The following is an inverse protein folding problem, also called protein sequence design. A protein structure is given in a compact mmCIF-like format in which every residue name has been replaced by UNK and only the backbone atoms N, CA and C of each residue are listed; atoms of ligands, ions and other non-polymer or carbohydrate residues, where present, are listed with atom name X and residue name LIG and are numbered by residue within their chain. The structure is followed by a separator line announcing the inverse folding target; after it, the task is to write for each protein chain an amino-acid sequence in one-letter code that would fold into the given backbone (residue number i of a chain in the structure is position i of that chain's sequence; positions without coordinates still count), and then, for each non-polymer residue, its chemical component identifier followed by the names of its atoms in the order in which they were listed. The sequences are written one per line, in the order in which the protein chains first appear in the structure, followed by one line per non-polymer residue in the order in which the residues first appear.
data_IF_313051916141
#
_entry.id   IF_313051916141
#
_cell.length_a   1.000
_cell.length_b   1.000
_cell.length_c   1.000
_cell.angle_alpha   90.00
_cell.angle_beta   90.00
_cell.angle_gamma   90.00
#
_symmetry.space_group_name_H-M   'P 1'
#
loop_
_entity.id
_entity.type
_entity.pdbx_description
1 polymer ?
#
# COMPACT_ATOMS: atom_id res chain seq x y z
N UNK A 1 18.27 22.38 5.66
CA UNK A 1 18.06 20.91 6.60
C UNK A 1 17.19 21.14 7.18
N UNK A 2 17.72 22.57 8.61
CA UNK A 2 16.94 22.75 9.64
C UNK A 2 15.60 23.75 9.83
N UNK A 3 15.69 24.36 8.36
CA UNK A 3 14.42 24.96 8.49
C UNK A 3 13.52 24.47 7.20
N UNK A 4 13.37 22.96 6.97
CA UNK A 4 12.62 22.37 6.41
C UNK A 4 11.49 21.54 7.62
N UNK A 5 12.15 21.52 8.33
CA UNK A 5 11.49 20.99 9.97
C UNK A 5 10.90 22.03 10.44
N UNK A 6 11.27 23.40 10.45
CA UNK A 6 10.32 24.53 11.41
C UNK A 6 8.56 24.31 10.81
N UNK A 7 8.41 23.80 9.83
CA UNK A 7 7.16 23.41 9.06
C UNK A 7 6.21 22.17 9.37
N UNK A 8 5.37 22.49 10.49
CA UNK A 8 4.57 21.28 10.56
C UNK A 8 3.84 20.28 10.36
N UNK A 9 3.66 20.84 9.20
CA UNK A 9 2.89 19.59 8.16
C UNK A 9 4.38 19.01 7.32
N UNK A 10 5.16 19.25 7.20
CA UNK A 10 6.59 18.96 6.50
C UNK A 10 7.42 17.70 7.98
N UNK A 11 7.10 18.17 9.42
CA UNK A 11 7.40 17.18 10.27
C UNK A 11 6.20 15.95 10.34
N UNK A 12 5.22 16.23 10.22
CA UNK A 12 3.48 15.21 9.56
C UNK A 12 4.37 14.59 8.49
N UNK A 13 4.55 14.87 7.70
CA UNK A 13 5.32 14.19 6.20
C UNK A 13 6.11 13.20 6.34
N UNK A 14 7.04 13.59 7.34
CA UNK A 14 8.42 13.02 7.52
C UNK A 14 8.06 11.72 7.96
N UNK A 15 7.11 11.68 9.24
CA UNK A 15 6.55 10.94 9.93
C UNK A 15 5.57 9.87 9.49
N UNK A 16 5.00 10.79 8.85
CA UNK A 16 3.80 9.61 7.95
C UNK A 16 4.76 8.47 7.10
N UNK A 17 6.26 9.23 6.38
CA UNK A 17 6.70 8.33 5.38
C UNK A 17 7.58 7.59 6.27
N UNK A 18 8.20 7.86 7.52
CA UNK A 18 8.86 6.66 8.45
C UNK A 18 7.78 5.63 8.47
N UNK A 19 6.20 6.16 9.13
CA UNK A 19 5.78 5.25 9.58
C UNK A 19 5.34 4.08 8.19
N UNK A 20 5.42 4.79 7.13
CA UNK A 20 4.79 3.65 5.74
C UNK A 20 5.84 2.69 4.95
N UNK A 21 7.27 3.59 5.59
CA UNK A 21 8.27 2.76 5.16
C UNK A 21 8.52 1.85 6.01
N UNK A 22 7.79 1.21 7.25
CA UNK A 22 8.59 0.37 8.14
C UNK A 22 7.46 -0.92 7.41
N UNK A 23 6.20 -0.89 7.35
CA UNK A 23 5.42 -1.67 6.95
C UNK A 23 4.84 -2.08 5.16
N UNK A 24 4.73 -0.84 5.05
CA UNK A 24 4.29 -1.20 3.10
C UNK A 24 5.45 -2.03 2.34
N UNK A 25 6.92 -1.72 2.72
CA UNK A 25 7.33 -2.97 1.84
C UNK A 25 7.77 -4.42 2.36
N UNK A 26 6.96 -4.54 3.74
CA UNK A 26 7.01 -6.09 4.10
C UNK A 26 5.83 -6.43 3.86
N UNK A 27 4.76 -5.68 3.63
CA UNK A 27 3.54 -6.41 2.71
C UNK A 27 3.89 -6.85 1.55
N UNK A 28 4.54 -5.81 0.48
CA UNK A 28 4.74 -5.74 -0.66
C UNK A 28 5.77 -7.00 -0.85
N UNK A 29 6.74 -7.24 -0.15
CA UNK A 29 7.01 -8.50 -0.45
C UNK A 29 6.44 -9.75 -0.37
N UNK A 30 5.63 -9.87 0.63
CA UNK A 30 4.81 -10.83 0.65
C UNK A 30 3.60 -10.87 -0.63
N UNK A 31 2.89 -10.07 -0.82
CA UNK A 31 2.27 -9.54 -2.28
C UNK A 31 2.73 -9.99 -3.80
N UNK A 32 4.19 -9.87 -3.89
CA UNK A 32 4.94 -10.38 -4.85
C UNK A 32 5.11 -11.57 -4.84
N UNK A 33 5.41 -12.21 -3.43
CA UNK A 33 5.76 -13.95 -3.62
C UNK A 33 4.66 -14.32 -3.58
N UNK A 34 3.36 -13.69 -3.14
CA UNK A 34 2.22 -14.72 -3.52
C UNK A 34 1.37 -14.41 -5.15
N UNK A 35 2.19 -13.79 -6.08
CA UNK A 35 1.69 -13.59 -7.11
C UNK A 35 0.53 -12.60 -7.07
N UNK A 36 0.23 -11.14 -5.66
CA UNK A 36 -0.61 -10.75 -5.67
C UNK A 36 -0.28 -9.67 -5.84
N UNK A 37 1.08 -8.97 -6.62
CA UNK A 37 1.38 -7.56 -6.98
C UNK A 37 0.51 -6.59 -7.63
N UNK A 38 -0.62 -6.87 -8.00
CA UNK A 38 -1.82 -5.95 -8.79
C UNK A 38 -2.78 -5.76 -7.31
N UNK A 39 -2.58 -6.47 -6.36
CA UNK A 39 -3.67 -6.37 -5.64
C UNK A 39 -3.70 -5.17 -4.52
N UNK A 40 -2.47 -4.29 -4.52
CA UNK A 40 -2.44 -3.27 -3.57
C UNK A 40 -2.82 -1.97 -4.69
N UNK A 41 -2.69 -2.06 -5.86
CA UNK A 41 -3.24 -1.36 -6.94
C UNK A 41 -4.64 -1.62 -7.25
N UNK A 42 -5.46 -2.88 -6.92
CA UNK A 42 -7.04 -2.79 -7.19
C UNK A 42 -7.25 -2.35 -5.52
N UNK A 43 -6.89 -2.65 -4.33
CA UNK A 43 -7.62 -2.21 -3.42
C UNK A 43 -7.30 -0.85 -2.66
N UNK A 44 -6.32 0.09 -3.66
CA UNK A 44 -6.34 1.24 -3.73
C UNK A 44 -7.17 2.21 -4.65
N UNK A 45 -7.58 1.60 -5.45
CA UNK A 45 -8.88 2.35 -6.26
C UNK A 45 -10.37 1.90 -5.44
N UNK A 46 -10.05 1.11 -4.95
CA UNK A 46 -11.31 0.27 -4.34
C UNK A 46 -11.61 1.54 -2.82
N UNK A 47 -10.90 1.50 -2.53
CA UNK A 47 -10.64 2.82 -1.35
C UNK A 47 -11.24 3.82 -1.96
N UNK A 48 -11.14 4.01 -2.66
CA UNK A 48 -12.16 5.48 -3.63
C UNK A 48 -13.36 5.47 -3.55
N UNK A 49 -14.20 4.46 -3.67
CA UNK A 49 -15.70 4.14 -3.81
C UNK A 49 -15.63 4.48 -2.21
N UNK A 50 -14.83 3.73 -1.12
CA UNK A 50 -14.77 3.63 0.07
C UNK A 50 -14.70 5.40 0.67
N UNK A 51 -14.29 6.34 0.01
CA UNK A 51 -13.51 7.70 0.29
C UNK A 51 -15.16 8.60 -0.13
N UNK A 52 -15.40 8.17 -1.26
CA UNK A 52 -16.59 8.65 -2.26
C UNK A 52 -18.01 9.00 -1.12
N UNK A 53 -18.27 7.38 -0.80
CA UNK A 53 -19.22 7.42 0.12
C UNK A 53 -19.09 7.70 1.58
N UNK A 54 -17.64 7.78 1.59
CA UNK A 54 -18.05 8.73 3.47
C UNK A 54 -17.84 10.43 3.05
N UNK A 55 -17.77 10.70 2.04
CA UNK A 55 -17.72 12.16 1.75
C UNK A 55 -19.22 12.57 1.45
N UNK A 56 -20.07 11.47 0.63
CA UNK A 56 -20.95 12.17 0.26
C UNK A 56 -21.88 12.25 1.72
N UNK A 57 -22.06 10.74 2.17
CA UNK A 57 -23.19 10.60 3.21
C UNK A 57 -22.44 10.77 4.43
N UNK A 58 -21.38 12.22 4.71
CA UNK A 58 -21.33 12.68 5.82
C UNK A 58 -20.45 12.35 6.62
N UNK A 59 -19.83 10.84 6.66
CA UNK A 59 -19.27 10.33 7.56
C UNK A 59 -17.48 10.52 7.31
N UNK A 60 -17.26 9.67 8.43
CA UNK A 60 -15.37 10.22 8.02
C UNK A 60 -14.75 9.00 7.33
N UNK A 61 -14.32 9.73 6.17
CA UNK A 61 -13.75 9.00 4.94
C UNK A 61 -12.94 7.83 5.74
N UNK A 62 -12.35 7.73 6.61
CA UNK A 62 -11.18 7.13 7.01
C UNK A 62 -12.08 5.61 7.05
N UNK A 63 -13.16 5.89 8.40
CA UNK A 63 -14.11 4.50 8.43
C UNK A 63 -14.84 4.21 7.50
N UNK A 64 -15.38 4.88 6.57
CA UNK A 64 -16.02 4.44 5.17
C UNK A 64 -14.94 3.40 4.12
N UNK A 65 -13.81 4.03 4.03
CA UNK A 65 -12.97 3.34 3.17
C UNK A 65 -12.30 2.10 3.71
N UNK A 66 -11.95 1.98 5.07
CA UNK A 66 -11.52 0.67 6.10
C UNK A 66 -13.13 -0.27 5.99
N UNK A 67 -14.38 0.19 5.90
CA UNK A 67 -15.46 -0.74 5.81
C UNK A 67 -15.33 -1.09 4.30
N UNK A 68 -15.43 -0.56 3.62
CA UNK A 68 -15.07 -0.76 2.14
C UNK A 68 -14.60 -1.80 1.61
N UNK A 69 -13.19 -1.42 2.11
CA UNK A 69 -11.83 -2.23 1.52
C UNK A 69 -11.86 -3.16 2.08
N UNK A 70 -12.18 -3.62 3.46
CA UNK A 70 -12.92 -5.05 4.34
C UNK A 70 -13.70 -6.01 3.22
N UNK A 71 -14.72 -4.94 2.85
CA UNK A 71 -15.72 -6.09 2.30
C UNK A 71 -14.36 -6.50 0.92
N UNK A 72 -14.15 -5.07 0.01
CA UNK A 72 -13.42 -5.26 -1.07
C UNK A 72 -12.15 -6.67 -0.70
N UNK A 73 -11.44 -6.60 0.16
CA UNK A 73 -10.54 -7.74 0.39
C UNK A 73 -11.60 -9.43 0.45
N UNK A 74 -12.06 -9.82 1.32
CA UNK A 74 -13.30 -11.03 1.43
C UNK A 74 -13.76 -11.53 0.22
N UNK A 75 -14.05 -10.25 -0.86
CA UNK A 75 -14.69 -10.58 -1.85
C UNK A 75 -13.82 -10.91 -2.71
N UNK A 76 -12.63 -10.49 -3.11
CA UNK A 76 -11.35 -10.30 -3.57
C UNK A 76 -10.69 -11.73 -3.53
N UNK A 77 -11.31 -12.34 -2.44
CA UNK A 77 -10.16 -13.27 -1.76
C UNK A 77 -11.49 -14.43 -2.38
N UNK A 78 -13.10 -14.60 -2.14
CA UNK A 78 -13.84 -15.19 -2.80
C UNK A 78 -13.48 -14.88 -4.25
N UNK A 79 -13.40 -14.20 -5.31
CA UNK A 79 -13.49 -14.15 -7.06
C UNK A 79 -12.34 -15.06 -7.22
N UNK A 80 -10.66 -14.82 -6.13
CA UNK A 80 -9.49 -15.41 -6.66
C UNK A 80 -10.22 -17.07 -6.54
N UNK A 81 -11.08 -17.85 -5.30
CA UNK A 81 -11.30 -19.43 -5.65
C UNK A 81 -12.44 -19.49 -6.81
N UNK A 82 -12.71 -18.82 -7.24
CA UNK A 82 -13.68 -18.81 -8.67
C UNK A 82 -12.89 -18.84 -10.15
N UNK A 83 -11.93 -18.06 -9.86
CA UNK A 83 -11.24 -17.85 -11.16
C UNK A 83 -9.72 -18.27 -10.45
N UNK A 84 -9.68 -19.49 -10.38
CA UNK A 84 -8.21 -20.36 -10.37
C UNK A 84 -7.12 -20.00 -11.04
N UNK A 85 -7.35 -20.33 -12.24
CA UNK A 85 -6.64 -20.02 -13.51
C UNK A 85 -6.34 -18.76 -14.36
N UNK A 86 -6.78 -17.61 -13.56
CA UNK A 86 -6.85 -16.00 -13.94
C UNK A 86 -7.16 -15.17 -12.66
N UNK A 87 -6.32 -15.56 -12.06
CA UNK A 87 -6.55 -14.57 -10.31
C UNK A 87 -6.56 -13.27 -11.07
N UNK A 88 -5.91 -12.79 -12.08
CA UNK A 88 -5.83 -11.10 -12.49
C UNK A 88 -7.47 -10.72 -13.29
N UNK A 89 -8.26 -11.80 -13.41
CA UNK A 89 -9.37 -11.59 -13.71
C UNK A 89 -10.26 -10.78 -12.35
N UNK A 90 -9.91 -11.15 -11.05
CA UNK A 90 -10.82 -10.44 -10.09
C UNK A 90 -10.49 -9.42 -9.47
N UNK A 91 -8.77 -9.02 -9.68
CA UNK A 91 -8.65 -7.96 -9.23
C UNK A 91 -8.96 -6.61 -10.13
N UNK A 92 -9.02 -7.13 -11.95
CA UNK A 92 -9.21 -6.28 -12.54
C UNK A 92 -10.90 -6.19 -12.80
N UNK A 93 -11.78 -6.87 -12.27
CA UNK A 93 -13.42 -6.53 -12.36
C UNK A 93 -13.24 -5.92 -10.64
N UNK A 94 -12.70 -5.91 -9.51
CA UNK A 94 -12.68 -5.06 -8.36
C UNK A 94 -12.22 -3.71 -8.72
N UNK A 95 -11.35 -3.63 -9.45
CA UNK A 95 -10.66 -2.62 -9.80
C UNK A 95 -11.66 -1.46 -10.59
N UNK A 96 -12.11 -2.03 -11.56
CA UNK A 96 -12.96 -1.23 -12.43
C UNK A 96 -14.01 -1.18 -11.71
N UNK A 97 -14.94 -1.94 -10.56
CA UNK A 97 -16.15 -1.93 -9.92
C UNK A 97 -15.75 -0.62 -9.03
N UNK A 98 -14.63 -0.51 -8.38
CA UNK A 98 -14.49 0.61 -7.16
C UNK A 98 -14.82 1.76 -7.78
N UNK A 99 -13.44 1.91 -8.92
CA UNK A 99 -13.26 3.18 -9.78
C UNK A 99 -14.90 3.38 -10.76
N UNK A 100 -15.68 2.68 -11.06
CA UNK A 100 -16.67 2.76 -11.44
C UNK A 100 -17.92 3.48 -10.24
N UNK A 101 -18.17 2.94 -9.09
CA UNK A 101 -18.79 2.99 -8.08
C UNK A 101 -18.31 4.61 -7.46
N UNK A 102 -16.89 5.00 -7.02
CA UNK A 102 -16.65 5.70 -6.85
C UNK A 102 -17.41 7.45 -7.66
N UNK A 103 -17.07 7.18 -8.80
CA UNK A 103 -17.70 8.12 -9.85
C UNK A 103 -18.93 8.24 -10.17
N UNK A 104 -19.10 7.15 -9.89
CA UNK A 104 -21.35 7.06 -9.95
C UNK A 104 -21.48 8.09 -8.46
N UNK A 105 -21.36 7.43 -7.38
CA UNK A 105 -21.52 7.95 -5.85
C UNK A 105 -20.86 9.41 -6.01
N UNK A 106 -19.87 9.91 -6.07
CA UNK A 106 -19.82 11.09 -6.25
C UNK A 106 -19.98 12.48 -7.03
N UNK A 107 -20.59 11.74 -8.39
CA UNK A 107 -21.12 12.40 -9.63
C UNK A 107 -22.71 12.61 -8.64
N UNK A 108 -23.15 11.94 -7.89
CA UNK A 108 -24.87 12.07 -7.65
C UNK A 108 -24.71 12.85 -6.15
N UNK A 109 -23.55 12.80 -5.50
CA UNK A 109 -23.49 13.75 -4.31
C UNK A 109 -23.21 14.99 -4.57
N UNK A 110 -24.01 15.98 -3.99
CA UNK A 110 -24.34 17.39 -4.20
C UNK A 110 -23.37 17.96 -2.79
N UNK A 111 -22.46 17.15 -2.79
CA UNK A 111 -21.39 17.71 -1.80
C UNK A 111 -20.40 18.88 -1.90
N UNK A 112 -20.70 19.78 -0.80
CA UNK A 112 -19.87 20.93 -1.08
C UNK A 112 -18.73 21.24 -0.30
N UNK A 113 -17.89 19.90 -0.24
CA UNK A 113 -16.35 19.19 -0.15
C UNK A 113 -15.28 19.72 -0.76
N UNK A 114 -14.59 20.73 -0.12
CA UNK A 114 -13.68 21.32 -0.87
C UNK A 114 -12.80 20.55 -1.44
N UNK A 115 -12.58 18.91 -0.97
CA UNK A 115 -11.80 18.31 -1.05
C UNK A 115 -11.78 17.12 -2.32
N UNK A 116 -11.53 17.43 -3.24
CA UNK A 116 -11.72 16.56 -4.84
C UNK A 116 -11.15 15.60 -4.54
N UNK A 117 -11.73 13.91 -5.34
CA UNK A 117 -11.22 12.53 -5.42
C UNK A 117 -9.52 13.05 -5.67
N UNK A 118 -9.19 13.91 -6.71
CA UNK A 118 -7.73 13.99 -7.01
C UNK A 118 -7.18 14.20 -6.05
N UNK A 119 -7.06 14.74 -4.79
CA UNK A 119 -6.38 14.84 -3.80
C UNK A 119 -6.15 13.28 -2.76
N UNK A 120 -7.17 12.62 -2.97
CA UNK A 120 -7.12 10.80 -2.64
C UNK A 120 -6.04 10.17 -3.93
N UNK A 121 -6.59 10.42 -5.24
CA UNK A 121 -5.57 9.82 -5.80
C UNK A 121 -4.50 10.43 -5.78
N UNK A 122 -3.54 11.38 -5.99
CA UNK A 122 -2.79 11.98 -6.05
C UNK A 122 -1.89 12.09 -4.86
N UNK A 123 -2.76 11.96 -3.45
CA UNK A 123 -1.95 12.52 -2.20
C UNK A 123 -1.95 13.99 -1.97
N UNK A 124 -1.92 14.43 -0.69
CA UNK A 124 -1.49 15.76 -0.19
C UNK A 124 -0.92 15.94 1.23
N UNK A 125 0.38 15.58 1.13
CA UNK A 125 1.03 15.95 1.87
C UNK A 125 1.26 16.90 3.08
N UNK A 126 0.89 17.62 2.31
CA UNK A 126 0.29 19.27 2.81
C UNK A 126 -0.79 19.19 3.85
N UNK A 127 -1.73 17.94 4.39
CA UNK A 127 -3.15 18.26 4.80
C UNK A 127 -2.83 16.58 5.37
N UNK A 128 -1.96 16.15 6.16
CA UNK A 128 -1.72 15.10 7.19
C UNK A 128 -2.48 15.80 8.53
N UNK A 129 -3.22 15.20 9.18
CA UNK A 129 -3.42 15.67 10.09
C UNK A 129 -2.38 14.44 11.53
N UNK A 130 -2.46 14.84 12.50
CA UNK A 130 -1.78 13.87 13.79
C UNK A 130 -2.27 13.03 13.96
N UNK A 131 -3.67 12.73 13.72
CA UNK A 131 -4.52 11.86 13.66
C UNK A 131 -4.55 10.46 12.70
N UNK A 132 -4.22 10.89 11.62
CA UNK A 132 -3.47 9.94 10.09
C UNK A 132 -2.33 9.45 10.52
N UNK A 133 -1.18 10.37 11.40
CA UNK A 133 0.37 9.62 11.66
C UNK A 133 0.02 8.84 12.33
N UNK A 134 -0.75 9.17 13.67
CA UNK A 134 -0.95 8.35 14.45
C UNK A 134 -1.19 7.10 14.75
N UNK A 135 -2.36 6.62 13.40
CA UNK A 135 -2.74 5.57 12.75
C UNK A 135 -2.05 4.94 12.02
N UNK A 136 -1.27 5.56 11.16
CA UNK A 136 -0.11 4.83 10.27
C UNK A 136 1.01 4.57 10.91
N UNK A 137 1.31 4.95 12.36
CA UNK A 137 2.22 4.40 13.22
C UNK A 137 1.67 3.09 14.22
N UNK A 138 0.10 3.08 14.52
CA UNK A 138 -0.61 1.91 14.70
C UNK A 138 -0.58 0.86 14.19
N UNK A 139 -1.21 1.15 12.41
CA UNK A 139 -0.86 0.21 12.05
C UNK A 139 0.60 -0.17 11.49
N UNK A 140 1.55 0.50 11.79
CA UNK A 140 2.65 -0.31 11.66
C UNK A 140 3.07 -1.58 12.63
N UNK A 141 2.70 -0.78 13.62
CA UNK A 141 3.06 -1.83 14.57
C UNK A 141 2.41 -2.81 15.01
N UNK A 142 1.26 -2.81 14.61
CA UNK A 142 0.64 -3.98 14.20
C UNK A 142 0.72 -5.19 13.27
N UNK A 143 1.30 -4.71 12.03
CA UNK A 143 1.40 -5.47 11.11
C UNK A 143 3.23 -5.60 11.10
N UNK A 144 3.95 -5.22 11.67
CA UNK A 144 5.47 -5.74 12.49
C UNK A 144 4.98 -6.77 13.28
N UNK A 145 4.36 -6.82 14.23
CA UNK A 145 4.04 -7.81 15.30
C UNK A 145 3.41 -9.05 14.31
N UNK A 146 2.68 -8.65 13.91
CA UNK A 146 1.84 -9.54 13.37
C UNK A 146 2.55 -10.41 12.44
N UNK A 147 3.67 -9.77 11.61
CA UNK A 147 4.69 -10.71 10.73
C UNK A 147 5.39 -11.26 11.41
N UNK A 148 6.20 -11.01 13.05
CA UNK A 148 7.13 -11.64 13.67
C UNK A 148 6.33 -12.81 14.58
N UNK A 149 5.08 -12.24 14.51
CA UNK A 149 4.36 -13.64 15.16
C UNK A 149 4.07 -14.60 13.79
N UNK A 150 3.64 -14.43 12.88
CA UNK A 150 3.22 -15.49 11.86
C UNK A 150 4.32 -15.59 11.16
N UNK A 151 5.65 -15.38 11.29
CA UNK A 151 6.65 -15.31 10.08
C UNK A 151 6.66 -16.76 9.14
N UNK A 152 6.55 -17.80 10.33
CA UNK A 152 6.92 -19.19 9.78
C UNK A 152 6.10 -19.50 8.95
N UNK A 153 4.18 -19.71 9.73
CA UNK A 153 3.03 -19.99 8.94
C UNK A 153 3.63 -18.90 7.68
N UNK A 154 3.48 -18.22 7.99
CA UNK A 154 3.38 -17.03 6.24
C UNK A 154 4.21 -17.41 5.60
N UNK A 155 5.81 -17.81 5.74
CA UNK A 155 6.64 -18.25 4.87
C UNK A 155 6.65 -19.62 3.56
N UNK A 156 5.74 -20.70 4.83
CA UNK A 156 4.99 -21.86 4.27
C UNK A 156 3.92 -21.62 3.34
N UNK A 157 3.21 -20.94 3.48
CA UNK A 157 1.95 -20.18 2.77
C UNK A 157 2.53 -19.72 1.30
N UNK A 158 3.43 -18.63 1.54
CA UNK A 158 3.79 -18.09 0.61
C UNK A 158 4.57 -18.84 -0.23
N UNK A 159 5.32 -20.09 0.00
CA UNK A 159 5.73 -20.90 -1.18
C UNK A 159 5.72 -21.80 -1.14
N UNK A 160 4.21 -22.74 -0.96
CA UNK A 160 3.65 -23.89 -0.95
C UNK A 160 2.45 -24.00 -0.51
N UNK A 161 1.44 -23.86 -0.78
CA UNK A 161 0.29 -23.75 0.11
C UNK A 161 -0.26 -24.97 0.09
N UNK A 162 -0.29 -26.04 -0.17
CA UNK A 162 -0.14 -27.76 -0.34
C UNK A 162 0.31 -28.10 0.90
N UNK A 163 1.67 -27.42 1.18
CA UNK A 163 2.28 -27.63 2.24
C UNK A 163 1.93 -27.39 3.63
N UNK A 164 1.38 -25.80 3.27
CA UNK A 164 0.92 -25.34 4.12
C UNK A 164 -0.44 -26.28 4.51
N UNK A 165 -1.61 -26.72 3.68
CA UNK A 165 -2.34 -27.23 4.24
C UNK A 165 -2.40 -28.76 4.93
N UNK A 166 -1.07 -29.22 4.33
CA UNK A 166 -0.96 -30.22 4.87
C UNK A 166 -0.05 -30.33 6.83
N UNK A 167 0.31 -29.40 6.84
CA UNK A 167 0.93 -29.18 8.19
C UNK A 167 -0.45 -28.46 8.79
N UNK A 168 -1.48 -28.64 8.62
CA UNK A 168 -2.77 -28.64 9.34
C UNK A 168 -3.07 -26.84 9.48
N UNK A 169 -2.47 -25.66 8.58
CA UNK A 169 -2.11 -24.83 8.65
C UNK A 169 -3.77 -23.99 7.90
N UNK A 170 -4.69 -23.14 8.67
CA UNK A 170 -6.00 -22.48 7.94
C UNK A 170 -5.38 -21.84 6.58
N UNK A 171 -5.25 -21.96 5.47
CA UNK A 171 -4.77 -21.50 4.84
C UNK A 171 -5.65 -20.59 4.18
N UNK A 172 -6.97 -20.74 4.20
CA UNK A 172 -7.91 -19.71 3.34
C UNK A 172 -8.03 -18.56 4.45
N UNK A 173 -8.50 -18.33 5.92
CA UNK A 173 -8.49 -18.06 6.85
C UNK A 173 -7.07 -16.85 6.85
N UNK A 174 -6.11 -17.53 6.91
CA UNK A 174 -4.70 -16.81 6.93
C UNK A 174 -4.45 -16.03 5.55
N UNK A 175 -5.02 -16.18 4.43
CA UNK A 175 -5.39 -15.15 2.99
C UNK A 175 -6.53 -14.63 3.11
N UNK A 176 -7.14 -14.58 3.80
CA UNK A 176 -8.21 -14.06 4.25
C UNK A 176 -7.83 -12.36 5.07
N UNK A 177 -7.11 -12.66 6.48
CA UNK A 177 -6.42 -12.27 7.06
C UNK A 177 -4.84 -11.19 7.00
N UNK A 178 -4.44 -11.80 6.01
CA UNK A 178 -3.21 -11.22 5.58
C UNK A 178 -4.16 -9.96 4.07
N UNK A 179 -4.98 -10.18 3.61
CA UNK A 179 -5.62 -9.74 2.97
C UNK A 179 -6.42 -8.65 3.08
N UNK A 180 -7.09 -8.77 4.46
CA UNK A 180 -7.92 -8.09 5.27
C UNK A 180 -6.61 -6.79 6.02
N UNK A 181 -5.26 -6.81 6.69
CA UNK A 181 -4.62 -6.13 7.34
C UNK A 181 -4.11 -5.14 5.73
N UNK A 182 -3.74 -5.64 4.96
CA UNK A 182 -3.17 -5.27 3.66
C UNK A 182 -4.16 -4.37 3.07
N UNK A 183 -5.51 -4.27 3.01
CA UNK A 183 -6.44 -3.67 2.48
C UNK A 183 -6.81 -2.43 4.20
N UNK A 184 -6.42 -2.29 4.87
CA UNK A 184 -6.44 -1.75 6.44
C UNK A 184 -5.15 -0.65 6.31
N UNK A 185 -4.78 -1.20 5.97
CA UNK A 185 -2.88 -0.48 5.68
C UNK A 185 -3.04 0.34 4.48
N UNK A 186 -3.94 0.01 3.33
CA UNK A 186 -3.77 0.84 2.63
C UNK A 186 -4.75 2.14 2.57
N UNK A 187 -5.99 1.69 2.91
CA UNK A 187 -7.00 2.86 3.74
C UNK A 187 -6.85 3.76 4.36
N UNK A 188 -5.82 3.35 5.23
CA UNK A 188 -4.88 4.63 5.98
C UNK A 188 -3.88 5.17 5.39
N UNK A 189 -3.27 4.79 4.32
CA UNK A 189 -2.32 5.18 3.64
C UNK A 189 -2.58 6.34 2.89
N UNK A 190 -3.63 5.93 2.55
CA UNK A 190 -4.15 7.12 0.91
C UNK A 190 -4.58 8.33 1.16
N UNK A 191 -4.95 8.84 2.41
CA UNK A 191 -4.91 10.36 2.61
C UNK A 191 -3.83 10.59 2.59
N UNK A 192 -2.44 9.71 3.07
CA UNK A 192 -1.12 10.81 2.88
C UNK A 192 -0.61 10.67 1.90
N UNK A 193 -0.17 9.39 0.99
CA UNK A 193 0.08 9.52 0.06
C UNK A 193 -0.57 9.70 -1.23
N UNK A 194 -2.04 9.11 -1.56
CA UNK A 194 -2.57 8.87 -2.41
C UNK A 194 -2.73 7.76 -2.86
N UNK A 195 -3.46 7.03 -3.73
CA UNK A 195 -3.37 5.78 -4.37
C UNK A 195 -2.69 5.38 -5.27
N UNK A 196 -1.96 6.20 -5.84
CA UNK A 196 -1.09 6.20 -6.96
C UNK A 196 0.41 5.75 -6.19
N UNK A 197 0.43 6.51 -4.84
CA UNK A 197 2.28 6.36 -4.28
C UNK A 197 1.82 4.75 -3.68
N UNK A 198 0.71 4.80 -2.35
CA UNK A 198 0.40 3.42 -2.31
C UNK A 198 1.39 2.34 -2.75
N UNK A 199 0.53 2.09 -4.04
CA UNK A 199 1.07 0.79 -4.85
C UNK A 199 2.28 1.02 -5.53
N UNK A 200 3.15 2.00 -5.59
CA UNK A 200 4.41 2.04 -5.51
C UNK A 200 5.37 1.69 -4.47
N UNK A 201 4.92 2.40 -3.22
CA UNK A 201 5.82 1.89 -2.38
C UNK A 201 6.07 0.49 -1.79
N UNK A 202 4.12 -0.13 -1.95
CA UNK A 202 4.41 -1.60 -1.92
C UNK A 202 5.45 -2.61 -2.54
N UNK A 203 5.35 -2.03 -3.67
CA UNK A 203 5.82 -3.60 -5.13
C UNK A 203 6.97 -2.66 -5.23
N UNK A 204 7.71 -1.56 -5.59
CA UNK A 204 8.87 -1.47 -5.83
C UNK A 204 10.09 -1.24 -5.04
N UNK A 205 9.84 -0.81 -3.37
CA UNK A 205 10.97 -1.21 -2.80
C UNK A 205 11.31 -2.95 -1.94
N UNK A 206 10.30 -3.74 -2.56
CA UNK A 206 10.15 -5.20 -2.39
C UNK A 206 10.94 -5.85 -3.43
N UNK A 207 9.95 -5.50 -4.71
CA UNK A 207 10.77 -5.85 -5.75
C UNK A 207 12.42 -5.62 -6.33
N UNK A 208 13.36 -4.26 -5.90
CA UNK A 208 14.51 -3.90 -5.24
C UNK A 208 15.21 -4.91 -4.50
N UNK A 209 14.22 -5.11 -3.38
CA UNK A 209 15.20 -5.79 -2.49
C UNK A 209 15.10 -7.65 -2.87
N UNK A 210 13.76 -7.56 -3.23
CA UNK A 210 14.32 -9.43 -3.79
C UNK A 210 15.53 -9.71 -4.81
N UNK A 211 15.57 -8.20 -5.44
CA UNK A 211 16.46 -8.71 -6.63
C UNK A 211 18.11 -8.87 -5.91
N UNK A 212 18.13 -8.31 -4.75
CA UNK A 212 19.41 -7.95 -3.90
C UNK A 212 19.98 -8.84 -2.41
N UNK A 213 18.20 -9.52 -2.29
CA UNK A 213 18.55 -10.32 -0.77
C UNK A 213 18.68 -11.74 -1.14
N UNK A 214 19.22 -12.55 -0.43
CA UNK A 214 19.84 -13.55 -0.42
C UNK A 214 18.67 -14.79 0.86
N UNK A 215 17.77 -14.22 1.24
CA UNK A 215 17.27 -15.29 2.28
C UNK A 215 16.28 -14.03 2.88
N UNK A 216 14.97 -14.62 2.87
CA UNK A 216 13.62 -13.85 3.19
C UNK A 216 13.89 -13.03 4.42
N UNK A 217 14.29 -12.74 5.21
CA UNK A 217 14.29 -11.94 5.92
C UNK A 217 15.17 -10.85 5.55
N UNK A 218 16.61 -11.28 5.34
CA UNK A 218 17.43 -10.18 4.42
C UNK A 218 16.81 -9.41 3.50
N UNK A 219 15.56 -9.93 2.54
CA UNK A 219 14.90 -9.31 1.69
C UNK A 219 13.69 -8.64 2.15
N UNK A 220 13.00 -8.65 3.41
CA UNK A 220 12.28 -7.58 4.25
C UNK A 220 12.76 -6.72 4.54
N UNK A 221 14.06 -6.66 5.38
CA UNK A 221 15.08 -5.47 6.01
C UNK A 221 15.19 -4.78 4.86
N UNK A 222 15.91 -5.40 3.72
CA UNK A 222 16.21 -3.97 2.58
C UNK A 222 15.15 -3.99 2.25
N UNK A 223 14.17 -4.20 2.02
CA UNK A 223 12.88 -3.97 1.13
C UNK A 223 12.80 -2.43 2.20
N UNK A 224 12.64 -2.64 3.64
CA UNK A 224 12.09 -1.45 4.12
C UNK A 224 12.78 -0.37 4.34
N UNK A 225 14.45 -0.95 4.09
CA UNK A 225 15.79 0.34 4.23
C UNK A 225 15.44 0.84 3.03
N UNK A 226 15.11 0.30 1.75
CA UNK A 226 15.30 1.02 0.51
C UNK A 226 13.94 1.64 0.62
N UNK A 227 13.05 1.33 0.85
CA UNK A 227 11.26 1.97 0.93
C UNK A 227 11.72 3.27 2.21
N UNK A 228 12.59 3.21 3.12
CA UNK A 228 12.51 4.69 4.20
C UNK A 228 13.77 4.93 2.96
N UNK A 229 14.54 4.87 2.54
CA UNK A 229 15.52 6.05 1.96
C UNK A 229 14.89 6.89 0.54
N UNK A 230 14.29 5.64 -0.04
CA UNK A 230 13.58 6.37 -1.47
C UNK A 230 13.14 7.43 -1.07
N UNK A 231 11.45 6.87 -0.24
CA UNK A 231 10.41 7.54 0.32
C UNK A 231 10.98 9.10 0.60
N UNK A 232 12.10 9.21 1.87
CA UNK A 232 12.13 10.60 2.38
C UNK A 232 13.35 10.96 1.31
N UNK A 233 14.35 10.25 0.02
CA UNK A 233 14.76 11.09 -0.54
C UNK A 233 13.42 11.78 -1.97
N UNK A 234 12.87 11.03 -1.75
CA UNK A 234 11.46 11.72 -2.91
C UNK A 234 10.91 12.61 -1.93
N UNK A 235 10.58 12.78 -1.57
CA UNK A 235 10.29 14.04 -0.27
C UNK A 235 11.05 14.89 -0.49
N UNK A 236 12.43 14.84 -0.27
CA UNK A 236 13.12 16.08 0.00
C UNK A 236 13.41 16.59 -1.58
N UNK A 237 13.54 15.81 -2.51
CA UNK A 237 13.31 16.20 -3.84
C UNK A 237 11.94 17.30 -4.31
N UNK A 238 10.75 16.72 -4.00
CA UNK A 238 9.28 17.09 -4.05
C UNK A 238 9.45 18.62 -3.62
N UNK A 239 10.07 18.49 -2.90
CA UNK A 239 10.12 20.27 -1.54
C UNK A 239 10.64 21.30 -2.53
N UNK A 240 12.17 20.74 -2.73
CA UNK A 240 12.84 21.56 -3.94
C UNK A 240 12.45 21.84 -5.38
N UNK A 241 11.57 20.62 -6.07
CA UNK A 241 11.76 21.03 -6.94
C UNK A 241 10.03 21.22 -7.28
N UNK A 242 9.01 22.01 -6.49
CA UNK A 242 7.88 21.78 -5.94
C UNK A 242 6.45 21.09 -7.44
N UNK A 243 7.48 20.00 -7.28
CA UNK A 243 6.66 18.74 -7.83
C UNK A 243 5.64 17.45 -6.59
N UNK A 244 4.80 17.34 -7.69
CA UNK A 244 3.44 15.71 -6.67
C UNK A 244 4.47 15.05 -5.72
N UNK A 245 4.64 15.03 -4.30
CA UNK A 245 5.84 13.70 -4.08
C UNK A 245 5.36 12.45 -4.31
N UNK A 246 3.91 12.21 -5.00
CA UNK A 246 3.82 10.75 -4.88
C UNK A 246 4.29 10.42 -5.98
N UNK A 247 4.30 11.45 -7.35
CA UNK A 247 5.17 11.47 -8.84
C UNK A 247 6.94 11.30 -8.41
N UNK A 248 7.55 12.20 -7.72
CA UNK A 248 8.85 12.38 -7.36
C UNK A 248 9.40 10.71 -6.21
N UNK A 249 8.69 10.44 -5.63
CA UNK A 249 9.13 9.27 -5.18
C UNK A 249 9.14 8.12 -5.98
N UNK A 250 7.55 7.95 -6.87
CA UNK A 250 7.64 7.00 -7.92
C UNK A 250 9.09 6.81 -8.58
N UNK A 251 9.10 7.73 -9.22
CA UNK A 251 10.40 8.30 -10.36
C UNK A 251 11.74 7.88 -9.50
N UNK A 252 11.97 7.76 -8.29
CA UNK A 252 12.93 7.83 -7.63
C UNK A 252 13.37 6.38 -7.67
N UNK A 253 11.95 5.22 -7.18
CA UNK A 253 11.90 3.76 -7.29
C UNK A 253 12.08 3.50 -8.41
N UNK A 254 11.57 3.79 -9.37
CA UNK A 254 11.91 3.55 -10.98
C UNK A 254 13.17 3.39 -11.24
N UNK A 255 13.94 4.80 -11.24
CA UNK A 255 14.97 4.96 -11.59
C UNK A 255 16.02 3.88 -10.59
N UNK A 256 16.14 3.90 -9.38
CA UNK A 256 16.75 2.85 -8.35
C UNK A 256 16.51 1.70 -8.92
N UNK A 257 15.24 1.11 -9.10
CA UNK A 257 14.95 -0.56 -9.74
C UNK A 257 15.96 -0.58 -11.14
N UNK A 258 15.49 0.37 -12.05
CA UNK A 258 16.25 0.03 -13.40
C UNK A 258 17.80 0.35 -12.98
N UNK A 259 18.52 1.27 -12.44
CA UNK A 259 20.19 1.67 -12.37
C UNK A 259 20.17 0.05 -11.84
N UNK A 260 19.79 -0.75 -10.33
CA UNK A 260 20.17 -2.24 -10.31
C UNK A 260 20.11 -3.28 -11.04
N UNK A 261 18.99 -3.33 -11.57
CA UNK A 261 18.76 -4.23 -12.64
C UNK A 261 19.89 -4.42 -14.44
N UNK A 262 20.39 -2.93 -14.10
CA UNK A 262 21.22 -2.75 -15.15
C UNK A 262 22.41 -3.16 -14.55
N UNK A 263 23.15 -2.91 -13.69
CA UNK A 263 24.29 -3.36 -12.67
C UNK A 263 24.29 -4.54 -12.33
N UNK A 264 23.19 -5.50 -12.07
CA UNK A 264 23.04 -6.84 -12.54
C UNK A 264 23.20 -7.72 -13.64
N UNK A 265 22.70 -7.00 -14.62
CA UNK A 265 23.02 -7.47 -16.06
C UNK A 265 24.52 -7.54 -16.89
N UNK A 266 25.03 -6.23 -16.05
CA UNK A 266 26.58 -6.18 -16.14
C UNK A 266 27.48 -7.46 -15.29
N UNK A 267 26.94 -7.54 -14.11
CA UNK A 267 27.74 -8.21 -13.19
C UNK A 267 27.98 -9.90 -13.35
N UNK A 268 26.25 -10.47 -14.05
CA UNK A 268 26.54 -11.90 -14.88
C UNK A 268 26.98 -11.99 -16.17
#
# INVERSE_FOLDING_TARGET
MLSLLSYDFMQRAFLAVIAMSLFSPVLGTFLILRRQSLMSDTLSHVSLSGVAFGLVLGISPTVSTIAIVLIAAVFLEYLRTVYKSFMEIGTAILMSTGLAVSLIVMSKGKSSSSMSLDQYLFGSIVTISEEQVISLFVIAAVVLILTFLFLRPMYILTFDEDTAFVDGLPVRTMSILFNMVTGVAIALMIPAAGALLVSTIMVLPASIALRLGKNFKSVMLLASAIGFLGMVAGLYISYYAETPASASITIIFVTVFLLISLVRRFIK
#
